data_IF_548577495984
#
_entry.id   IF_548577495984
#
_cell.length_a   1.000
_cell.length_b   1.000
_cell.length_c   1.000
_cell.angle_alpha   90.00
_cell.angle_beta   90.00
_cell.angle_gamma   90.00
#
_symmetry.space_group_name_H-M   'P 1'
#
loop_
_entity.id
_entity.type
_entity.pdbx_description
1 polymer ?
#
# COMPACT_ATOMS: atom_id res chain seq x y z
N UNK A 1 -31.57 -9.73 20.55
CA UNK A 1 -32.91 -10.29 21.62
C UNK A 1 -33.92 -9.91 21.52
N UNK A 2 -34.83 -9.44 20.25
CA UNK A 2 -36.14 -8.58 20.15
C UNK A 2 -36.69 -9.41 18.67
N UNK A 3 -36.27 -10.76 18.59
CA UNK A 3 -37.45 -11.16 17.94
C UNK A 3 -38.46 -12.29 18.31
N UNK A 4 -38.32 -12.91 19.45
CA UNK A 4 -39.09 -13.78 20.12
C UNK A 4 -40.07 -13.62 20.82
N UNK A 5 -40.46 -12.43 20.68
CA UNK A 5 -41.76 -11.82 21.49
C UNK A 5 -42.28 -11.35 20.89
N UNK A 6 -42.35 -10.49 19.59
CA UNK A 6 -43.61 -10.80 18.81
C UNK A 6 -44.27 -11.47 17.91
N UNK A 7 -43.71 -12.70 17.83
CA UNK A 7 -44.79 -14.22 17.22
C UNK A 7 -45.24 -14.41 18.66
N UNK A 8 -45.05 -14.31 19.54
CA UNK A 8 -46.00 -14.95 20.92
C UNK A 8 -46.99 -13.88 21.10
N UNK A 9 -47.52 -12.84 20.85
CA UNK A 9 -48.57 -11.98 20.57
C UNK A 9 -49.26 -12.19 19.28
N UNK A 10 -48.80 -12.58 18.08
CA UNK A 10 -49.87 -13.11 17.16
C UNK A 10 -50.42 -14.32 17.27
N UNK A 11 -49.56 -15.68 18.00
CA UNK A 11 -50.58 -16.55 18.18
C UNK A 11 -51.43 -16.72 19.68
N UNK A 12 -51.49 -15.55 20.55
CA UNK A 12 -52.28 -15.33 21.66
C UNK A 12 -53.16 -14.93 21.37
N UNK A 13 -53.69 -13.90 19.92
CA UNK A 13 -54.52 -13.09 19.48
C UNK A 13 -55.44 -13.82 18.35
N UNK A 14 -54.99 -15.52 17.35
CA UNK A 14 -55.49 -16.20 16.96
C UNK A 14 -56.01 -17.06 17.98
N UNK A 15 -55.85 -17.49 18.64
CA UNK A 15 -56.16 -18.27 19.93
C UNK A 15 -57.30 -17.57 20.80
N UNK A 16 -57.55 -16.55 21.13
CA UNK A 16 -58.42 -15.66 21.62
C UNK A 16 -59.65 -15.49 20.83
N UNK A 17 -59.39 -15.46 19.23
CA UNK A 17 -60.09 -15.05 18.15
C UNK A 17 -60.88 -16.38 17.88
N UNK A 18 -60.27 -17.66 17.86
CA UNK A 18 -60.71 -18.76 18.12
C UNK A 18 -61.42 -19.04 19.26
N UNK A 19 -61.12 -18.92 20.56
CA UNK A 19 -61.74 -19.08 21.55
C UNK A 19 -62.99 -18.21 21.39
N UNK A 20 -63.11 -16.68 20.61
CA UNK A 20 -64.33 -16.16 21.05
C UNK A 20 -65.15 -16.87 20.19
N UNK A 21 -65.10 -17.27 18.90
CA UNK A 21 -65.76 -17.53 18.12
C UNK A 21 -66.22 -18.86 18.26
N UNK A 22 -65.88 -19.77 18.81
CA UNK A 22 -66.55 -21.07 19.51
C UNK A 22 -67.20 -20.67 20.62
N UNK A 23 -67.33 -19.33 21.49
CA UNK A 23 -68.10 -19.22 22.38
C UNK A 23 -69.32 -18.63 22.01
N UNK A 24 -68.88 -18.35 20.76
CA UNK A 24 -70.23 -17.19 19.83
C UNK A 24 -70.85 -18.58 19.38
N UNK A 25 -70.61 -19.79 18.87
CA UNK A 25 -71.07 -20.63 17.78
C UNK A 25 -71.44 -21.76 19.18
N UNK A 26 -71.15 -21.99 20.23
CA UNK A 26 -71.31 -22.59 21.39
C UNK A 26 -72.87 -22.03 21.87
N UNK A 27 -73.21 -21.03 21.77
CA UNK A 27 -74.25 -19.72 22.72
C UNK A 27 -75.19 -19.80 21.90
N UNK A 28 -75.30 -19.96 20.37
CA UNK A 28 -76.58 -20.43 19.46
C UNK A 28 -76.96 -21.77 19.53
N UNK A 29 -76.32 -22.61 19.88
CA UNK A 29 -76.35 -23.94 20.25
C UNK A 29 -77.84 -24.30 21.43
N UNK A 30 -77.20 -23.05 22.59
CA UNK A 30 -78.08 -23.73 23.87
C UNK A 30 -79.01 -22.62 23.92
N UNK A 31 -79.42 -21.73 23.49
CA UNK A 31 -80.66 -20.90 23.69
C UNK A 31 -81.27 -21.71 23.00
N UNK A 32 -81.44 -22.12 21.83
CA UNK A 32 -82.41 -22.72 21.10
C UNK A 32 -83.31 -24.02 22.16
N UNK A 33 -82.78 -24.58 22.96
CA UNK A 33 -83.17 -25.36 23.95
C UNK A 33 -84.14 -24.74 25.35
N UNK A 34 -83.37 -23.75 25.11
CA UNK A 34 -84.26 -23.30 26.78
C UNK A 34 -85.26 -22.74 26.61
N UNK A 35 -86.20 -22.58 25.58
CA UNK A 35 -87.32 -21.59 24.78
C UNK A 35 -88.25 -22.68 25.02
N UNK A 36 -88.09 -23.83 25.05
CA UNK A 36 -89.23 -25.49 25.14
C UNK A 36 -89.68 -25.47 26.53
N UNK A 37 -89.42 -24.75 27.64
CA UNK A 37 -89.97 -25.43 28.97
C UNK A 37 -90.40 -24.64 29.75
N UNK A 38 -91.31 -23.35 29.30
CA UNK A 38 -92.23 -22.32 30.04
C UNK A 38 -93.30 -21.86 29.26
N UNK A 39 -94.58 -23.05 29.25
CA UNK A 39 -95.84 -22.46 28.62
C UNK A 39 -96.47 -24.18 28.97
N UNK A 40 -97.22 -24.44 29.82
CA UNK A 40 -97.91 -25.26 29.75
C UNK A 40 -98.58 -25.48 31.26
N UNK A 41 -99.14 -25.14 31.89
CA UNK A 41 -100.41 -24.78 32.88
C UNK A 41 -101.71 -23.86 32.64
N UNK A 42 -102.73 -24.85 32.40
CA UNK A 42 -104.30 -24.25 33.06
C UNK A 42 -105.03 -23.44 32.00
N UNK A 43 -105.93 -23.73 31.17
CA UNK A 43 -106.99 -23.28 31.00
C UNK A 43 -107.05 -23.40 29.37
N UNK A 44 -108.19 -24.10 28.61
CA UNK A 44 -109.03 -24.50 28.95
C UNK A 44 -110.19 -23.57 27.58
N UNK A 45 -110.33 -24.59 26.52
CA UNK A 45 -111.35 -24.66 25.81
C UNK A 45 -111.27 -23.88 24.43
N UNK A 46 -110.92 -24.43 23.47
CA UNK A 46 -111.48 -24.41 22.11
C UNK A 46 -111.42 -23.51 20.81
N UNK A 47 -110.97 -24.12 19.88
CA UNK A 47 -111.51 -23.74 18.24
C UNK A 47 -110.70 -22.64 17.23
N UNK A 48 -109.84 -23.03 17.00
CA UNK A 48 -108.65 -22.67 15.75
C UNK A 48 -109.90 -22.10 14.99
N UNK A 49 -109.74 -20.61 14.13
CA UNK A 49 -108.99 -20.55 12.94
C UNK A 49 -109.37 -19.13 12.43
N UNK A 50 -108.50 -18.00 12.38
CA UNK A 50 -108.55 -17.01 12.12
C UNK A 50 -107.05 -16.15 12.41
N UNK A 51 -106.64 -15.06 11.56
CA UNK A 51 -105.31 -14.36 11.82
C UNK A 51 -103.98 -14.87 11.23
N UNK A 52 -103.49 -14.39 9.88
CA UNK A 52 -102.77 -13.49 9.87
C UNK A 52 -101.59 -13.64 10.47
N UNK A 53 -100.41 -13.26 9.69
CA UNK A 53 -98.70 -13.24 9.90
C UNK A 53 -98.36 -12.32 10.86
N UNK A 54 -97.25 -12.20 11.37
CA UNK A 54 -95.95 -11.96 10.17
C UNK A 54 -94.46 -12.81 10.91
N UNK A 55 -94.33 -13.19 9.43
CA UNK A 55 -92.79 -12.94 9.27
C UNK A 55 -92.09 -11.96 9.61
N UNK A 56 -91.22 -12.14 10.85
CA UNK A 56 -90.61 -11.09 10.80
C UNK A 56 -90.11 -11.19 12.54
N UNK A 57 -88.89 -11.76 12.52
CA UNK A 57 -88.00 -11.47 13.73
C UNK A 57 -86.75 -12.06 13.35
N UNK A 58 -86.88 -13.42 12.59
CA UNK A 58 -85.35 -14.21 12.22
C UNK A 58 -84.45 -13.33 11.53
N UNK A 59 -84.76 -13.16 10.40
CA UNK A 59 -84.49 -12.41 9.30
C UNK A 59 -84.09 -11.33 9.64
N UNK A 60 -83.57 -10.30 10.79
CA UNK A 60 -82.96 -9.12 10.81
C UNK A 60 -81.87 -9.24 11.66
N UNK A 61 -81.79 -10.38 12.29
CA UNK A 61 -80.52 -10.34 13.57
C UNK A 61 -78.92 -10.75 12.64
N UNK A 62 -79.35 -12.17 11.21
CA UNK A 62 -78.38 -12.31 10.49
C UNK A 62 -77.51 -11.16 9.53
N UNK A 63 -78.34 -10.50 9.23
CA UNK A 63 -77.87 -9.60 8.40
C UNK A 63 -77.29 -8.10 9.20
N UNK A 64 -77.29 -7.83 10.61
CA UNK A 64 -76.59 -7.40 11.01
C UNK A 64 -75.05 -7.56 11.80
N UNK A 65 -75.31 -8.73 12.02
CA UNK A 65 -74.29 -9.73 12.44
C UNK A 65 -73.18 -10.04 11.68
N UNK A 66 -73.69 -10.22 10.08
CA UNK A 66 -72.77 -10.41 9.01
C UNK A 66 -72.28 -9.00 8.67
N UNK A 67 -72.99 -8.08 8.83
CA UNK A 67 -72.41 -6.66 8.61
C UNK A 67 -71.32 -6.64 9.71
N UNK A 68 -71.57 -6.48 10.80
CA UNK A 68 -70.35 -5.91 11.97
C UNK A 68 -69.04 -7.24 11.58
N UNK A 69 -69.55 -8.96 11.13
CA UNK A 69 -67.97 -9.20 10.56
C UNK A 69 -67.41 -8.73 9.56
N UNK A 70 -68.05 -8.51 8.35
CA UNK A 70 -67.50 -7.81 7.64
C UNK A 70 -67.13 -6.59 8.00
N UNK A 71 -67.46 -5.30 8.84
CA UNK A 71 -67.35 -4.22 9.05
C UNK A 71 -65.78 -5.04 9.86
N UNK A 72 -65.34 -5.92 10.70
CA UNK A 72 -64.15 -5.73 11.35
C UNK A 72 -63.69 -6.62 10.77
N UNK A 73 -63.78 -7.28 9.47
CA UNK A 73 -63.27 -7.89 7.87
C UNK A 73 -62.04 -6.90 7.75
N UNK A 74 -63.18 -5.81 7.42
CA UNK A 74 -62.03 -4.19 6.25
C UNK A 74 -61.49 -3.11 6.91
N UNK A 75 -61.99 -3.37 8.86
CA UNK A 75 -60.97 -2.63 9.52
C UNK A 75 -59.64 -3.19 10.11
N UNK A 76 -59.89 -5.03 9.86
CA UNK A 76 -58.29 -5.19 9.90
C UNK A 76 -57.75 -5.33 8.98
N UNK A 77 -58.21 -5.38 7.92
CA UNK A 77 -57.49 -5.24 6.32
C UNK A 77 -57.03 -4.21 6.10
N UNK A 78 -57.51 -2.78 6.37
CA UNK A 78 -57.03 -1.48 6.66
C UNK A 78 -55.65 -1.45 7.17
N UNK A 79 -56.19 -1.63 8.37
CA UNK A 79 -54.76 -1.89 9.62
C UNK A 79 -53.81 -2.41 9.17
N UNK A 80 -54.05 -3.83 8.61
CA UNK A 80 -52.69 -4.33 8.37
C UNK A 80 -51.96 -3.68 6.85
N UNK A 81 -52.79 -3.45 6.29
CA UNK A 81 -51.92 -2.20 4.78
C UNK A 81 -51.49 -0.95 4.82
N UNK A 82 -51.78 -0.50 5.99
CA UNK A 82 -51.46 0.36 6.11
C UNK A 82 -50.10 0.51 7.22
N UNK A 83 -50.09 -0.75 7.92
CA UNK A 83 -49.36 -0.79 8.75
C UNK A 83 -47.53 -1.57 7.87
N UNK A 84 -48.08 -2.26 6.11
CA UNK A 84 -47.21 -2.23 5.07
C UNK A 84 -46.63 -1.08 4.89
N UNK A 85 -47.72 -0.36 4.27
CA UNK A 85 -47.41 0.92 3.97
C UNK A 85 -46.35 1.90 5.10
N UNK A 86 -46.71 1.92 5.66
CA UNK A 86 -45.96 2.50 6.89
C UNK A 86 -44.04 2.09 7.19
N UNK A 87 -44.03 0.85 7.03
CA UNK A 87 -42.97 -0.20 6.62
C UNK A 87 -42.38 0.19 5.05
N UNK A 88 -42.87 0.45 4.45
CA UNK A 88 -42.15 0.90 2.92
C UNK A 88 -41.89 2.12 3.05
N UNK A 89 -42.79 2.81 3.51
CA UNK A 89 -42.28 4.37 3.06
C UNK A 89 -40.89 4.33 4.40
N UNK A 90 -40.94 3.84 5.82
CA UNK A 90 -39.77 4.17 6.48
C UNK A 90 -38.33 3.03 5.73
N UNK A 91 -38.54 2.31 5.24
CA UNK A 91 -37.56 1.71 4.80
C UNK A 91 -36.78 2.40 3.83
N UNK A 92 -38.03 2.78 2.70
CA UNK A 92 -37.85 3.83 1.59
C UNK A 92 -36.91 5.52 2.02
N UNK A 93 -37.27 5.59 3.06
CA UNK A 93 -36.89 7.01 3.85
C UNK A 93 -35.18 6.89 4.27
N UNK A 94 -34.81 5.44 5.24
CA UNK A 94 -33.78 4.80 5.43
C UNK A 94 -33.05 4.75 4.58
N UNK A 95 -33.57 4.20 3.55
CA UNK A 95 -32.12 4.16 1.91
C UNK A 95 -32.24 5.66 1.97
N UNK A 96 -32.71 5.83 1.37
CA UNK A 96 -32.67 7.51 0.78
C UNK A 96 -31.33 8.28 1.89
N UNK A 97 -31.62 8.12 3.25
CA UNK A 97 -30.99 9.22 3.84
C UNK A 97 -29.40 8.34 3.93
N UNK A 98 -29.19 6.82 3.83
CA UNK A 98 -28.02 6.23 4.23
C UNK A 98 -27.61 6.72 2.80
N UNK A 99 -28.15 6.68 1.37
CA UNK A 99 -27.41 7.15 0.01
C UNK A 99 -27.13 8.15 0.41
N UNK A 100 -27.67 9.41 0.51
CA UNK A 100 -26.97 10.50 0.95
C UNK A 100 -25.88 10.80 1.97
N UNK A 101 -25.80 9.91 3.30
CA UNK A 101 -25.29 10.63 3.80
C UNK A 101 -23.75 9.19 3.52
N UNK A 102 -23.88 8.07 2.43
CA UNK A 102 -22.36 7.83 1.62
C UNK A 102 -22.20 8.82 0.98
N UNK A 103 -23.10 9.37 0.08
CA UNK A 103 -22.32 10.87 -0.37
C UNK A 103 -21.74 11.92 -0.24
N UNK A 104 -22.47 12.33 0.97
CA UNK A 104 -21.74 13.46 2.00
C UNK A 104 -20.51 12.47 2.24
N UNK A 105 -20.38 11.84 2.86
CA UNK A 105 -19.00 11.31 3.82
C UNK A 105 -18.18 10.83 2.20
N UNK A 106 -18.32 10.35 1.38
CA UNK A 106 -17.44 10.23 0.34
C UNK A 106 -16.85 11.15 -0.16
N UNK A 107 -17.64 12.64 -0.18
CA UNK A 107 -17.23 13.60 -0.82
C UNK A 107 -16.09 14.25 0.25
N UNK A 108 -16.91 13.76 1.18
CA UNK A 108 -15.74 15.05 2.53
C UNK A 108 -14.43 14.19 2.51
N UNK A 109 -14.71 13.31 2.86
CA UNK A 109 -13.43 12.08 2.53
C UNK A 109 -12.45 12.44 1.49
N UNK A 110 -13.06 12.85 -0.20
CA UNK A 110 -12.37 13.21 -1.57
C UNK A 110 -11.86 14.32 -0.78
N UNK A 111 -12.54 15.60 -0.81
CA UNK A 111 -12.05 16.54 -0.25
C UNK A 111 -10.79 17.16 0.62
N UNK A 112 -10.38 16.16 1.91
CA UNK A 112 -9.81 15.90 2.80
C UNK A 112 -8.13 15.34 2.15
N UNK A 113 -8.81 14.42 1.74
CA UNK A 113 -7.74 13.69 0.53
C UNK A 113 -7.08 14.23 0.01
N UNK A 114 -7.84 14.90 -1.23
CA UNK A 114 -7.06 15.94 -2.66
C UNK A 114 -6.48 17.55 -1.72
N UNK A 115 -6.83 17.59 -0.62
CA UNK A 115 -6.23 19.15 0.17
C UNK A 115 -5.00 18.22 0.88
N UNK A 116 -5.19 17.19 1.61
CA UNK A 116 -3.76 16.56 1.80
C UNK A 116 -2.81 16.09 0.58
N UNK A 117 -3.38 16.03 -0.24
CA UNK A 117 -2.25 15.49 -1.30
C UNK A 117 -1.22 16.57 -1.85
N UNK A 118 -2.33 17.63 -2.21
CA UNK A 118 -1.86 18.95 -2.49
C UNK A 118 -1.14 19.42 -1.73
N UNK A 119 -1.19 19.46 -0.43
CA UNK A 119 0.17 19.55 0.61
C UNK A 119 1.00 19.01 0.58
N UNK A 120 1.12 17.61 0.67
CA UNK A 120 2.10 16.90 0.31
C UNK A 120 2.92 17.40 -1.00
N UNK A 121 2.23 17.28 -2.36
CA UNK A 121 3.00 17.52 -3.73
C UNK A 121 3.72 19.29 -3.44
N UNK A 122 2.78 20.29 -2.88
CA UNK A 122 3.75 21.55 -2.15
C UNK A 122 4.66 20.82 -1.43
N UNK A 123 5.14 20.54 -0.08
CA UNK A 123 5.76 20.11 0.21
C UNK A 123 7.09 19.25 -0.70
N UNK A 124 6.63 18.50 -1.44
CA UNK A 124 7.94 17.76 -2.26
C UNK A 124 8.35 18.76 -3.34
N UNK A 125 7.50 19.39 -4.15
CA UNK A 125 7.93 21.09 -5.31
C UNK A 125 9.27 21.47 -4.17
N UNK A 126 8.60 21.95 -3.31
CA UNK A 126 9.32 23.03 -2.24
C UNK A 126 11.05 22.70 -2.01
N UNK A 127 11.07 20.97 -1.52
CA UNK A 127 12.20 20.30 -1.44
C UNK A 127 12.97 19.88 -2.87
N UNK A 128 12.33 19.68 -3.94
CA UNK A 128 12.55 19.35 -5.03
C UNK A 128 13.24 20.86 -5.86
N UNK A 129 12.78 21.87 -5.17
CA UNK A 129 13.39 22.95 -5.69
C UNK A 129 14.57 23.78 -4.73
N UNK A 130 14.63 23.88 -3.36
CA UNK A 130 15.81 23.16 -3.07
C UNK A 130 16.86 22.55 -3.11
N UNK A 131 16.61 21.69 -3.33
CA UNK A 131 17.93 20.61 -4.28
C UNK A 131 18.08 21.30 -5.58
N UNK A 132 17.32 21.82 -6.36
CA UNK A 132 18.03 22.18 -7.75
C UNK A 132 18.53 23.71 -7.35
N UNK A 133 18.07 24.11 -6.19
CA UNK A 133 18.91 25.82 -5.84
C UNK A 133 20.71 24.87 -5.19
N UNK A 134 20.37 24.28 -4.40
CA UNK A 134 21.85 23.91 -4.29
C UNK A 134 22.33 23.04 -5.30
N UNK A 135 21.92 22.43 -5.77
CA UNK A 135 23.10 21.86 -7.20
C UNK A 135 23.41 22.52 -8.23
N UNK A 136 22.57 24.11 -8.26
CA UNK A 136 23.37 24.74 -9.14
C UNK A 136 24.17 25.68 -8.52
N UNK A 137 24.10 26.21 -7.27
CA UNK A 137 24.85 26.63 -6.52
C UNK A 137 26.55 26.37 -6.38
N UNK A 138 26.38 25.40 -6.07
CA UNK A 138 27.54 23.80 -6.36
C UNK A 138 27.86 23.86 -7.71
N UNK A 139 27.03 23.67 -8.89
CA UNK A 139 27.97 23.39 -9.92
C UNK A 139 28.82 24.88 -10.50
N UNK A 140 27.72 26.00 -9.76
CA UNK A 140 28.49 27.36 -10.01
C UNK A 140 29.78 27.87 -9.31
N UNK A 141 29.93 26.84 -8.16
CA UNK A 141 31.07 26.92 -7.64
C UNK A 141 31.86 26.08 -7.91
N UNK A 142 32.15 24.86 -8.47
CA UNK A 142 32.55 24.04 -9.07
C UNK A 142 33.10 24.64 -10.94
N UNK A 143 32.00 25.28 -11.23
CA UNK A 143 32.38 25.64 -12.65
C UNK A 143 33.62 27.51 -12.26
N UNK A 144 33.45 27.84 -11.33
CA UNK A 144 34.48 28.93 -11.14
C UNK A 144 35.61 28.64 -10.96
N UNK A 145 36.16 27.67 -9.79
CA UNK A 145 37.32 26.67 -9.85
C UNK A 145 37.83 25.84 -10.87
N UNK A 146 36.80 25.43 -11.73
CA UNK A 146 37.25 24.79 -13.21
C UNK A 146 37.92 26.10 -13.90
N UNK A 147 37.45 26.98 -13.97
CA UNK A 147 37.43 28.27 -14.91
C UNK A 147 38.97 28.86 -14.75
N UNK A 148 38.75 28.92 -12.95
CA UNK A 148 40.54 29.66 -12.39
C UNK A 148 41.25 29.09 -13.09
N UNK A 149 41.42 27.22 -13.09
CA UNK A 149 41.92 26.33 -12.92
C UNK A 149 42.46 25.92 -14.23
N UNK A 150 41.80 26.48 -15.72
CA UNK A 150 41.70 26.41 -16.75
C UNK A 150 42.69 27.46 -17.06
N UNK A 151 42.27 29.04 -16.90
CA UNK A 151 43.56 30.39 -16.93
C UNK A 151 44.72 29.55 -16.34
N UNK A 152 44.44 29.35 -14.95
CA UNK A 152 46.50 28.99 -14.85
C UNK A 152 46.63 28.33 -15.52
N UNK A 153 46.03 27.52 -15.72
CA UNK A 153 46.49 26.44 -17.00
C UNK A 153 47.13 27.01 -18.33
N UNK A 154 46.63 27.70 -19.10
CA UNK A 154 46.53 28.68 -20.22
C UNK A 154 47.52 29.44 -19.81
N UNK A 155 47.82 29.91 -19.33
CA UNK A 155 48.95 30.93 -18.75
C UNK A 155 50.38 29.88 -18.34
N UNK A 156 50.27 28.68 -17.37
CA UNK A 156 51.14 28.23 -17.34
C UNK A 156 51.93 27.17 -18.86
N UNK A 157 50.37 27.16 -19.34
CA UNK A 157 51.06 26.50 -21.14
C UNK A 157 51.83 27.38 -21.74
N UNK A 158 50.91 28.48 -22.23
CA UNK A 158 52.44 30.18 -22.36
C UNK A 158 53.48 30.27 -22.29
N UNK A 159 53.32 30.04 -21.11
CA UNK A 159 54.32 30.59 -20.07
C UNK A 159 55.36 29.08 -20.72
N UNK A 160 55.61 28.04 -20.35
CA UNK A 160 56.04 26.57 -21.27
C UNK A 160 56.64 27.07 -22.10
N UNK A 161 55.39 27.16 -23.32
CA UNK A 161 55.66 27.35 -24.94
C UNK A 161 56.64 28.59 -25.29
N UNK A 162 56.62 29.79 -23.97
CA UNK A 162 57.59 30.65 -24.58
C UNK A 162 59.16 30.41 -24.05
N UNK A 163 59.68 29.85 -22.94
CA UNK A 163 60.49 29.53 -22.16
C UNK A 163 60.81 28.36 -23.27
N UNK A 164 60.36 27.04 -23.92
CA UNK A 164 61.06 26.10 -24.49
C UNK A 164 61.38 26.95 -26.26
N UNK A 165 60.48 27.86 -26.65
CA UNK A 165 60.67 28.46 -27.86
C UNK A 165 62.42 29.69 -27.15
N UNK A 166 62.33 30.00 -26.27
CA UNK A 166 63.56 30.87 -25.56
C UNK A 166 64.81 29.73 -25.41
N UNK A 167 64.43 28.80 -24.75
CA UNK A 167 65.30 27.49 -24.54
C UNK A 167 65.79 26.88 -26.27
N UNK A 168 64.94 27.14 -27.27
CA UNK A 168 65.68 26.35 -28.62
C UNK A 168 65.92 27.68 -29.45
N UNK A 169 65.71 28.64 -28.88
CA UNK A 169 66.08 30.35 -29.39
C UNK A 169 68.01 29.78 -28.71
N UNK A 170 68.07 29.80 -27.69
CA UNK A 170 69.47 29.84 -26.89
C UNK A 170 70.10 28.44 -27.34
N UNK A 171 69.54 26.89 -27.44
CA UNK A 171 69.86 26.03 -28.30
C UNK A 171 70.53 26.23 -29.58
N UNK A 172 69.90 26.98 -30.22
CA UNK A 172 70.81 26.98 -31.54
C UNK A 172 71.57 28.15 -31.80
N UNK A 173 71.58 28.70 -31.16
CA UNK A 173 72.86 29.79 -30.74
C UNK A 173 73.97 28.83 -29.80
N UNK A 174 73.96 27.66 -29.53
CA UNK A 174 74.68 27.02 -28.54
C UNK A 174 74.67 25.67 -29.23
N UNK A 175 74.02 24.92 -30.66
CA UNK A 175 74.72 23.56 -31.14
C UNK A 175 76.48 23.34 -31.04
N UNK A 176 77.30 23.99 -30.71
CA UNK A 176 78.14 22.93 -30.33
C UNK A 176 78.38 23.11 -28.89
N UNK A 177 78.79 21.57 -28.86
CA UNK A 177 79.02 20.79 -27.21
C UNK A 177 77.90 20.90 -26.38
N UNK A 178 77.53 19.12 -26.66
CA UNK A 178 77.67 18.42 -25.74
C UNK A 178 76.38 18.11 -24.49
N UNK A 179 76.37 17.30 -24.29
CA UNK A 179 75.89 16.11 -22.99
C UNK A 179 74.66 16.51 -22.45
N UNK A 180 73.42 15.29 -22.79
CA UNK A 180 72.81 14.50 -22.27
C UNK A 180 72.26 15.43 -20.56
N UNK A 181 71.16 15.65 -20.50
CA UNK A 181 70.59 14.98 -18.91
C UNK A 181 69.73 16.14 -18.48
N UNK A 182 68.47 15.86 -18.47
CA UNK A 182 67.59 15.50 -17.30
C UNK A 182 65.72 15.67 -17.82
N UNK A 183 65.62 15.13 -18.13
CA UNK A 183 63.48 14.87 -17.66
C UNK A 183 62.99 15.18 -16.50
N UNK A 184 62.60 16.47 -16.38
CA UNK A 184 62.14 17.10 -15.55
C UNK A 184 60.24 16.72 -15.88
N UNK A 185 60.26 15.81 -15.04
CA UNK A 185 58.36 15.84 -15.29
C UNK A 185 57.68 16.95 -14.30
N UNK A 186 57.15 17.44 -15.25
CA UNK A 186 56.08 18.39 -14.65
C UNK A 186 54.79 17.75 -15.00
N UNK A 187 54.54 17.04 -13.87
CA UNK A 187 53.33 16.94 -13.72
C UNK A 187 52.73 17.05 -12.43
N UNK A 188 50.77 17.45 -12.72
CA UNK A 188 49.82 18.22 -11.77
C UNK A 188 49.84 17.14 -10.11
N UNK A 189 50.22 17.78 -9.38
CA UNK A 189 50.54 17.13 -7.79
C UNK A 189 49.16 15.47 -8.32
N UNK A 190 49.75 14.41 -8.49
CA UNK A 190 49.16 12.80 -8.54
C UNK A 190 48.52 12.55 -7.07
N UNK A 191 47.03 12.46 -7.74
CA UNK A 191 46.43 12.09 -6.62
C UNK A 191 46.61 11.27 -5.64
N UNK A 192 47.40 11.45 -4.31
CA UNK A 192 47.48 10.26 -3.24
C UNK A 192 46.92 9.03 -3.23
N UNK A 193 47.87 7.76 -3.56
CA UNK A 193 46.72 6.33 -3.53
C UNK A 193 45.93 5.94 -2.40
N UNK A 194 46.26 7.10 -1.14
CA UNK A 194 45.21 7.24 -0.15
C UNK A 194 43.96 7.81 -0.95
N UNK A 195 43.57 8.78 -1.74
CA UNK A 195 42.64 9.56 -2.03
C UNK A 195 41.89 8.87 -3.15
N UNK A 196 42.88 8.71 -4.13
CA UNK A 196 42.41 7.70 -4.65
C UNK A 196 41.85 5.94 -3.85
N UNK A 197 42.16 5.32 -3.00
CA UNK A 197 41.46 4.76 -2.31
C UNK A 197 40.32 5.23 -1.76
N UNK A 198 40.11 6.38 -1.20
CA UNK A 198 38.88 6.88 -0.92
C UNK A 198 37.79 7.25 -1.64
N UNK A 199 38.44 7.08 -3.10
CA UNK A 199 37.24 7.93 -4.40
C UNK A 199 36.67 6.56 -4.67
N UNK A 200 37.55 5.59 -4.89
CA UNK A 200 37.22 4.23 -5.40
C UNK A 200 36.08 3.86 -4.59
N UNK A 201 36.34 3.24 -2.94
CA UNK A 201 35.78 3.21 -1.77
C UNK A 201 34.25 3.84 -1.76
N UNK A 202 34.64 5.22 -2.19
CA UNK A 202 33.26 6.11 -1.81
C UNK A 202 32.57 5.56 -3.22
N UNK A 203 32.67 5.19 -4.14
CA UNK A 203 31.88 5.07 -5.84
C UNK A 203 31.43 3.91 -5.65
N UNK A 204 32.22 2.88 -4.77
CA UNK A 204 31.53 1.63 -4.76
C UNK A 204 30.24 1.48 -3.46
N UNK A 205 30.29 2.57 -2.74
CA UNK A 205 29.08 2.62 -1.40
C UNK A 205 27.61 3.29 -1.96
N UNK A 206 27.28 2.23 -2.42
CA UNK A 206 25.58 2.20 -2.35
C UNK A 206 25.05 3.71 -1.50
N UNK A 207 24.69 4.10 -1.14
CA UNK A 207 23.75 4.83 0.00
C UNK A 207 22.31 3.76 -0.03
N UNK A 208 22.19 3.76 1.06
CA UNK A 208 21.19 2.92 1.67
C UNK A 208 20.10 3.88 2.04
N UNK A 209 18.80 3.75 1.01
CA UNK A 209 17.32 3.96 2.08
C UNK A 209 16.67 3.38 2.40
N UNK A 210 16.07 3.42 3.72
CA UNK A 210 15.83 2.33 4.38
C UNK A 210 14.31 3.03 5.03
N UNK A 211 14.14 4.14 5.14
CA UNK A 211 13.19 4.88 6.27
C UNK A 211 11.32 5.20 5.49
N UNK A 212 11.29 4.59 4.50
CA UNK A 212 10.06 4.80 3.90
C UNK A 212 10.09 3.53 3.17
N UNK A 213 10.79 1.91 3.42
CA UNK A 213 10.33 0.61 3.17
C UNK A 213 9.47 0.09 3.72
N UNK A 214 8.33 -0.86 3.11
CA UNK A 214 7.70 -1.81 3.77
C UNK A 214 8.23 -3.05 3.83
N UNK A 215 7.81 -3.92 5.34
CA UNK A 215 8.46 -4.81 5.79
C UNK A 215 9.04 -6.07 4.73
N UNK A 216 8.05 -6.16 3.62
CA UNK A 216 8.69 -7.25 2.97
C UNK A 216 10.05 -6.94 1.70
N UNK A 217 9.56 -5.49 1.51
CA UNK A 217 10.88 -5.06 0.77
C UNK A 217 12.41 -4.79 1.96
N UNK A 218 11.98 -4.61 3.16
CA UNK A 218 13.16 -4.19 3.90
C UNK A 218 13.72 -5.94 4.06
N UNK A 219 12.74 -7.25 4.30
CA UNK A 219 13.46 -8.05 3.93
C UNK A 219 14.40 -8.80 2.47
N UNK A 220 13.94 -8.18 1.47
CA UNK A 220 14.81 -8.42 -0.16
C UNK A 220 15.89 -7.20 0.45
N UNK A 221 16.09 -5.95 0.94
CA UNK A 221 17.42 -5.37 0.79
C UNK A 221 18.20 -5.40 1.52
N UNK A 222 18.14 -6.47 2.56
CA UNK A 222 18.51 -6.93 3.44
C UNK A 222 19.10 -8.65 2.69
N UNK A 223 18.86 -9.24 2.09
CA UNK A 223 18.95 -10.02 1.39
C UNK A 223 20.22 -9.72 0.74
N UNK A 224 19.49 -9.13 -0.16
CA UNK A 224 20.53 -8.34 -1.68
C UNK A 224 21.90 -7.88 -0.76
N UNK A 225 22.05 -6.82 0.88
CA UNK A 225 23.10 -6.56 1.58
C UNK A 225 24.05 -8.09 1.62
N UNK A 226 23.32 -9.09 2.48
CA UNK A 226 23.82 -10.01 2.82
C UNK A 226 24.87 -10.77 1.37
N UNK A 227 24.03 -10.71 0.08
CA UNK A 227 24.67 -11.24 -0.79
C UNK A 227 25.94 -10.47 -1.08
N UNK A 228 25.70 -9.58 -1.49
CA UNK A 228 26.87 -8.13 -1.93
C UNK A 228 28.25 -8.26 -0.49
N UNK A 229 27.49 -8.86 0.44
CA UNK A 229 28.97 -9.16 1.63
C UNK A 229 29.56 -10.30 0.92
N UNK A 230 28.56 -11.57 0.95
CA UNK A 230 29.38 -12.43 0.60
C UNK A 230 30.13 -12.45 -0.33
N UNK A 231 29.59 -11.75 -1.69
CA UNK A 231 30.45 -12.08 -3.00
C UNK A 231 31.59 -11.00 -2.19
N UNK A 232 31.71 -9.98 -1.69
CA UNK A 232 33.04 -9.19 -0.98
C UNK A 232 33.54 -10.23 -0.72
N UNK A 233 33.36 -11.00 0.73
CA UNK A 233 34.59 -11.89 1.11
C UNK A 233 34.94 -13.29 0.24
N UNK A 234 34.31 -13.41 -0.42
CA UNK A 234 34.97 -14.62 -1.60
C UNK A 234 35.99 -13.31 -2.22
N UNK A 235 35.76 -12.47 -2.88
CA UNK A 235 36.54 -11.86 -3.40
C UNK A 235 37.78 -11.64 -2.87
N UNK A 236 37.64 -11.45 -1.63
CA UNK A 236 39.01 -10.78 -0.40
C UNK A 236 39.41 -11.97 -0.12
N UNK A 237 39.11 -13.33 -0.11
CA UNK A 237 39.65 -14.63 0.30
C UNK A 237 40.50 -14.96 -1.12
N UNK A 238 40.09 -15.12 -2.42
CA UNK A 238 40.56 -15.23 -2.96
C UNK A 238 42.19 -14.50 -3.82
N UNK A 239 41.89 -12.70 -3.08
CA UNK A 239 43.14 -11.95 -3.51
C UNK A 239 43.94 -12.25 -2.49
N UNK A 240 43.59 -12.81 -0.92
CA UNK A 240 44.61 -13.17 -0.18
C UNK A 240 45.32 -14.33 -0.44
N UNK A 241 44.21 -15.51 -0.98
CA UNK A 241 45.10 -16.27 -1.61
C UNK A 241 46.31 -16.25 -2.48
N UNK A 242 45.57 -15.32 -3.66
CA UNK A 242 46.53 -15.05 -4.50
C UNK A 242 47.98 -13.87 -4.07
N UNK A 243 47.83 -13.20 -3.42
CA UNK A 243 48.40 -12.83 -2.33
C UNK A 243 49.64 -13.48 -1.91
N UNK A 244 49.39 -14.83 -1.16
CA UNK A 244 50.41 -15.57 -0.81
C UNK A 244 51.07 -16.34 -1.40
N UNK A 245 50.25 -16.91 -3.05
CA UNK A 245 50.95 -17.34 -4.17
C UNK A 245 52.18 -16.63 -4.01
N UNK A 246 51.79 -15.28 -4.91
CA UNK A 246 53.25 -14.37 -5.15
C UNK A 246 53.78 -14.32 -4.32
N UNK A 247 54.10 -14.20 -2.60
CA UNK A 247 54.68 -14.11 -1.51
C UNK A 247 56.00 -15.16 -2.25
N UNK A 248 55.02 -16.32 -1.68
CA UNK A 248 55.91 -17.47 -2.66
C UNK A 248 57.02 -17.45 -3.57
N UNK A 249 56.46 -16.89 -4.73
CA UNK A 249 56.73 -16.72 -6.02
C UNK A 249 57.90 -15.89 -5.92
N UNK A 250 57.53 -14.84 -5.13
CA UNK A 250 58.52 -13.55 -5.04
C UNK A 250 59.74 -13.89 -4.45
N UNK A 251 59.40 -15.12 -3.61
CA UNK A 251 60.44 -15.39 -2.48
C UNK A 251 61.59 -16.36 -3.25
N UNK A 252 61.03 -17.38 -4.33
CA UNK A 252 61.90 -18.10 -5.01
C UNK A 252 62.27 -17.44 -5.95
N UNK A 253 61.94 -16.70 -7.05
CA UNK A 253 62.70 -16.00 -7.77
C UNK A 253 63.70 -15.65 -7.66
N UNK A 254 64.30 -15.19 -7.00
CA UNK A 254 65.52 -14.30 -6.10
C UNK A 254 66.61 -15.61 -6.16
N UNK A 255 66.32 -16.55 -5.48
CA UNK A 255 66.78 -17.77 -4.86
C UNK A 255 66.77 -18.64 -6.60
N UNK A 256 66.10 -18.55 -7.24
CA UNK A 256 66.74 -19.43 -8.43
C UNK A 256 67.46 -18.44 -9.85
N UNK A 257 67.52 -17.53 -9.19
CA UNK A 257 68.60 -16.28 -10.12
C UNK A 257 69.71 -16.55 -9.05
N UNK A 258 70.03 -16.54 -8.23
CA UNK A 258 71.47 -16.79 -7.19
C UNK A 258 71.81 -18.24 -7.87
N UNK A 259 71.32 -19.16 -8.15
CA UNK A 259 71.95 -20.69 -8.15
C UNK A 259 72.14 -20.69 -9.41
N UNK A 260 71.37 -20.17 -10.67
CA UNK A 260 71.84 -19.57 -11.93
C UNK A 260 73.02 -19.27 -11.96
N UNK A 261 73.72 -18.59 -11.15
CA UNK A 261 74.28 -17.62 -11.33
C UNK A 261 76.05 -18.14 -10.69
N UNK A 262 75.78 -19.33 -9.99
CA UNK A 262 76.70 -19.98 -9.35
C UNK A 262 77.03 -21.70 -10.20
N UNK A 263 76.48 -21.53 -11.26
CA UNK A 263 76.80 -22.90 -11.97
C UNK A 263 77.61 -22.98 -13.25
N UNK A 264 78.19 -21.60 -13.80
CA UNK A 264 79.29 -21.43 -14.43
C UNK A 264 80.82 -21.94 -14.13
N UNK A 265 81.11 -22.72 -14.02
CA UNK A 265 82.01 -23.04 -13.40
C UNK A 265 83.37 -23.26 -14.89
N UNK A 266 84.25 -23.29 -14.77
CA UNK A 266 85.32 -23.71 -15.96
C UNK A 266 85.45 -24.75 -16.89
N UNK A 267 85.17 -25.14 -17.95
CA UNK A 267 85.74 -26.55 -18.37
C UNK A 267 86.87 -26.06 -18.77
N UNK A 268 87.91 -26.88 -18.09
CA UNK A 268 89.23 -27.12 -18.27
C UNK A 268 89.07 -27.91 -20.09
N UNK A 269 89.66 -27.22 -21.05
CA UNK A 269 89.63 -27.99 -22.02
C UNK A 269 91.09 -28.27 -22.60
N UNK A 270 91.39 -29.59 -21.85
CA UNK A 270 93.07 -30.04 -22.58
C UNK A 270 92.99 -30.44 -23.89
N UNK A 271 93.79 -30.29 -24.48
CA UNK A 271 93.84 -30.53 -25.98
C UNK A 271 94.37 -30.20 -27.24
N UNK A 272 96.39 -30.07 -26.87
CA UNK A 272 97.28 -30.31 -27.71
C UNK A 272 97.10 -30.35 -29.28
N UNK A 273 97.90 -29.32 -29.64
CA UNK A 273 98.02 -29.24 -31.37
C UNK A 273 99.58 -28.86 -31.25
N UNK A 274 100.78 -29.59 -32.31
CA UNK A 274 101.63 -30.23 -32.70
C UNK A 274 101.73 -28.32 -33.93
#
# INVERSE_FOLDING_TARGET
MSETEEVVEEEAQYVLILILLSITLCCDTKILSFFNFFSCSSLGRKKVSNLNLPISFHTLFDLERLNIFQFLIIINSNDVLDIHRKRQEKDLSELQSLIEAHFVQRKKEEEELIALVNRIEKRRAERAEQQRVRTEREKERQARQAEEKERKELEEQQKKMNDDAKKKKALTNMTQQFSAGQKTKRGGKKQTEREKKKKILADRKKPLTVDHLNEDKLKEKANEMWQWLMGLEAEKFDLSEKLKRQKYDNNIHPLCQIFSAKGRGKGKMGGRLR
#
